data_IF_049363042046
#
_entry.id   IF_049363042046
#
_cell.length_a   1.000
_cell.length_b   1.000
_cell.length_c   1.000
_cell.angle_alpha   90.00
_cell.angle_beta   90.00
_cell.angle_gamma   90.00
#
_symmetry.space_group_name_H-M   'P 1'
#
loop_
_entity.id
_entity.type
_entity.pdbx_description
1 polymer ?
#
# COMPACT_ATOMS: atom_id res chain seq x y z
N UNK A 1 -2.71 51.75 26.62
CA UNK A 1 -3.79 50.89 25.92
C UNK A 1 -2.55 49.82 25.04
N UNK A 2 -3.52 48.70 25.57
CA UNK A 2 -2.95 47.41 25.17
C UNK A 2 -3.98 47.06 24.21
N UNK A 3 -3.34 46.31 22.93
CA UNK A 3 -4.10 44.97 22.30
C UNK A 3 -3.07 44.51 21.38
N UNK A 4 -2.52 43.11 22.25
CA UNK A 4 -2.51 41.85 21.69
C UNK A 4 -2.07 41.45 20.39
N UNK A 5 -0.99 40.29 19.97
CA UNK A 5 -0.88 40.34 18.92
C UNK A 5 -1.90 38.97 18.17
N UNK A 6 -2.02 38.51 17.23
CA UNK A 6 -1.94 37.10 16.83
C UNK A 6 -0.97 36.70 15.51
N UNK A 7 -0.64 36.03 15.58
CA UNK A 7 0.22 34.92 14.97
C UNK A 7 -0.81 34.45 14.14
N UNK A 8 -0.43 34.69 12.72
CA UNK A 8 -1.53 33.85 11.45
C UNK A 8 -0.24 32.81 11.01
N UNK A 9 -1.14 31.83 11.35
CA UNK A 9 -0.23 30.61 10.69
C UNK A 9 -0.87 30.00 9.18
N UNK A 10 0.40 29.49 8.61
CA UNK A 10 0.72 28.64 7.36
C UNK A 10 -0.31 27.67 6.44
N UNK A 11 -1.85 28.31 6.57
CA UNK A 11 -3.02 27.61 6.25
C UNK A 11 -4.09 28.27 4.77
N UNK A 12 -3.39 29.51 4.18
CA UNK A 12 -3.72 30.31 3.30
C UNK A 12 -3.40 30.05 1.98
N UNK A 13 -2.32 29.42 1.54
CA UNK A 13 -1.99 29.27 0.15
C UNK A 13 -1.64 27.75 -0.39
N UNK A 14 -3.10 27.40 -1.15
CA UNK A 14 -3.52 26.31 -2.68
C UNK A 14 -4.67 26.94 -2.47
N UNK A 15 -5.14 27.86 -3.60
CA UNK A 15 -6.27 28.04 -4.10
C UNK A 15 -5.98 29.24 -5.27
N UNK A 16 -5.12 28.63 -6.11
CA UNK A 16 -5.22 28.82 -7.58
C UNK A 16 -4.10 28.43 -8.50
N UNK A 17 -4.62 27.42 -9.45
CA UNK A 17 -3.83 26.46 -10.52
C UNK A 17 -4.59 25.71 -11.51
N UNK A 18 -5.73 25.98 -11.84
CA UNK A 18 -6.54 25.61 -12.86
C UNK A 18 -5.91 26.14 -14.13
N UNK A 19 -5.07 26.00 -15.26
CA UNK A 19 -4.95 26.50 -16.46
C UNK A 19 -4.90 25.10 -17.27
N UNK A 20 -5.70 25.62 -18.26
CA UNK A 20 -5.44 23.98 -19.46
C UNK A 20 -4.62 24.98 -20.00
N UNK A 21 -3.67 24.02 -21.18
CA UNK A 21 -2.97 24.36 -22.66
C UNK A 21 -3.52 23.11 -23.24
N UNK A 22 -4.28 23.26 -24.29
CA UNK A 22 -4.51 22.51 -25.79
C UNK A 22 -4.13 23.42 -26.58
N UNK A 23 -3.09 23.01 -27.47
CA UNK A 23 -3.07 23.06 -29.24
C UNK A 23 -2.15 22.72 -29.69
N UNK A 24 -2.69 22.22 -30.74
CA UNK A 24 -1.56 21.72 -32.00
C UNK A 24 -0.58 20.65 -32.50
N UNK A 25 -0.73 19.63 -32.93
CA UNK A 25 0.48 18.80 -32.99
C UNK A 25 1.71 19.29 -34.52
N UNK A 26 2.99 18.98 -34.76
CA UNK A 26 3.52 18.48 -35.78
C UNK A 26 3.94 17.25 -36.24
N UNK A 27 4.30 17.10 -37.34
CA UNK A 27 5.13 15.68 -38.21
C UNK A 27 5.80 14.73 -37.10
N UNK A 28 5.76 13.33 -37.43
CA UNK A 28 6.88 12.81 -37.97
C UNK A 28 8.81 13.08 -37.36
N UNK A 29 9.24 12.49 -37.17
CA UNK A 29 10.34 11.67 -37.13
C UNK A 29 11.16 10.65 -36.57
N UNK A 30 11.26 9.55 -37.21
CA UNK A 30 12.43 8.30 -36.80
C UNK A 30 13.33 9.07 -36.05
N UNK A 31 13.12 8.33 -34.80
CA UNK A 31 14.69 8.51 -34.07
C UNK A 31 14.69 6.94 -33.69
N UNK A 32 15.98 6.07 -34.05
CA UNK A 32 15.94 5.10 -33.52
C UNK A 32 16.49 4.82 -32.51
N UNK A 33 15.51 3.40 -31.85
CA UNK A 33 16.11 3.29 -30.53
C UNK A 33 17.52 3.17 -30.11
N UNK A 34 18.25 3.54 -29.32
CA UNK A 34 19.72 3.14 -29.08
C UNK A 34 19.71 1.40 -28.30
N UNK A 35 20.65 0.65 -28.71
CA UNK A 35 20.83 -0.85 -28.90
C UNK A 35 20.75 -0.85 -27.00
N UNK A 36 20.25 -1.16 -26.48
CA UNK A 36 20.12 -1.25 -24.93
C UNK A 36 20.99 -3.11 -24.88
N UNK A 37 22.22 -3.06 -24.10
CA UNK A 37 22.87 -4.53 -24.29
C UNK A 37 21.47 -5.11 -23.35
N UNK A 38 21.43 -6.91 -24.15
CA UNK A 38 20.55 -7.80 -23.22
C UNK A 38 21.60 -8.17 -22.14
N UNK A 39 21.26 -8.57 -20.80
CA UNK A 39 21.92 -8.83 -19.65
C UNK A 39 21.98 -10.37 -20.12
N UNK A 40 23.31 -10.62 -20.07
CA UNK A 40 23.75 -12.49 -19.78
C UNK A 40 22.77 -12.92 -18.84
N UNK A 41 22.22 -14.12 -19.27
CA UNK A 41 21.81 -15.11 -18.46
C UNK A 41 22.85 -15.84 -17.99
N UNK A 42 23.11 -15.49 -16.77
CA UNK A 42 23.74 -16.15 -15.55
C UNK A 42 22.65 -17.18 -14.81
N UNK A 43 23.15 -18.26 -15.02
CA UNK A 43 22.27 -19.26 -14.66
C UNK A 43 22.47 -19.18 -13.06
N UNK A 44 21.81 -18.45 -11.85
CA UNK A 44 21.69 -18.21 -10.22
C UNK A 44 21.14 -20.10 -10.25
N UNK A 45 21.77 -20.64 -10.07
CA UNK A 45 21.83 -22.39 -8.96
C UNK A 45 21.05 -22.02 -7.56
N UNK A 46 20.07 -21.50 -7.54
CA UNK A 46 19.62 -21.01 -6.26
C UNK A 46 18.73 -22.74 -6.12
N UNK A 47 19.47 -23.71 -5.48
CA UNK A 47 18.31 -24.23 -4.95
C UNK A 47 17.07 -23.92 -4.33
N UNK A 48 15.93 -24.32 -4.73
CA UNK A 48 15.14 -23.92 -4.20
C UNK A 48 15.33 -24.56 -2.32
N UNK A 49 15.35 -23.44 -1.49
CA UNK A 49 14.98 -23.18 -0.67
C UNK A 49 13.96 -23.63 -0.45
N UNK A 50 12.81 -24.73 -0.12
CA UNK A 50 11.69 -24.97 0.62
C UNK A 50 11.70 -23.66 2.15
N UNK A 51 11.45 -22.72 2.16
CA UNK A 51 10.58 -21.38 2.75
C UNK A 51 9.79 -21.76 2.99
N UNK A 52 9.28 -22.53 3.75
CA UNK A 52 8.24 -22.73 4.61
C UNK A 52 8.23 -21.51 5.44
N UNK A 53 7.19 -20.77 5.34
CA UNK A 53 7.21 -19.44 6.56
C UNK A 53 6.45 -20.55 7.60
N UNK A 54 6.89 -20.45 8.71
CA UNK A 54 6.46 -20.73 9.98
C UNK A 54 5.56 -19.74 10.34
N UNK A 55 4.45 -19.82 10.00
CA UNK A 55 3.54 -18.60 10.01
C UNK A 55 2.87 -18.23 11.38
N UNK A 56 3.35 -19.31 12.90
CA UNK A 56 3.68 -19.04 14.22
C UNK A 56 4.64 -18.24 14.45
N UNK A 57 5.71 -17.85 13.91
CA UNK A 57 6.32 -17.09 14.42
C UNK A 57 6.23 -15.61 13.49
N UNK A 58 5.74 -15.27 12.82
CA UNK A 58 4.76 -13.83 12.03
C UNK A 58 3.78 -13.59 13.14
N UNK A 59 4.50 -12.38 13.51
CA UNK A 59 3.52 -11.22 14.81
C UNK A 59 2.38 -10.77 13.31
N UNK A 60 2.67 -10.77 11.99
CA UNK A 60 1.62 -9.81 11.16
C UNK A 60 0.85 -11.03 10.56
N UNK A 61 -0.63 -10.48 10.39
CA UNK A 61 -1.19 -10.87 8.96
C UNK A 61 -0.40 -11.02 7.90
N UNK A 62 -0.65 -12.28 7.53
CA UNK A 62 -0.07 -13.03 5.83
C UNK A 62 -0.40 -12.72 5.02
N UNK A 63 -2.71 -12.62 5.36
CA UNK A 63 -3.05 -12.68 4.23
C UNK A 63 -4.43 -11.71 4.48
N UNK A 64 -5.16 -11.13 3.78
CA UNK A 64 -6.43 -10.26 3.41
C UNK A 64 -7.25 -11.77 3.36
N UNK A 65 -8.34 -12.02 4.35
CA UNK A 65 -9.19 -13.21 4.01
C UNK A 65 -10.77 -12.97 3.76
N UNK A 66 -11.20 -13.84 2.99
CA UNK A 66 -13.12 -13.31 3.23
C UNK A 66 -13.61 -14.42 3.71
N UNK A 67 -14.81 -13.80 4.49
CA UNK A 67 -15.46 -14.82 4.83
C UNK A 67 -16.73 -15.59 4.35
N UNK A 68 -16.55 -16.86 4.35
CA UNK A 68 -17.67 -17.62 3.29
C UNK A 68 -18.70 -18.65 3.96
N UNK A 69 -19.15 -19.36 3.62
CA UNK A 69 -19.83 -20.64 4.01
C UNK A 69 -19.59 -21.54 5.13
N UNK A 70 -18.27 -21.61 4.57
CA UNK A 70 -17.01 -22.63 5.01
C UNK A 70 -15.80 -22.41 5.92
N UNK A 71 -16.16 -21.29 6.04
CA UNK A 71 -15.04 -20.77 7.07
C UNK A 71 -14.10 -18.86 6.73
N UNK A 72 -12.73 -19.21 6.27
CA UNK A 72 -12.49 -18.00 5.93
C UNK A 72 -11.68 -18.65 4.89
N UNK A 73 -11.35 -17.44 3.29
CA UNK A 73 -10.89 -18.26 2.36
C UNK A 73 -9.80 -16.94 1.97
N UNK A 74 -8.13 -17.22 1.92
CA UNK A 74 -7.33 -16.28 1.73
C UNK A 74 -7.72 -15.53 0.34
N UNK A 75 -7.53 -13.96 -0.10
CA UNK A 75 -7.86 -13.36 -0.77
C UNK A 75 -6.70 -12.43 -1.86
N UNK A 76 -6.06 -11.84 -0.82
CA UNK A 76 -5.15 -11.20 -0.99
C UNK A 76 -3.76 -10.90 -0.50
N UNK A 77 -2.62 -10.99 -0.69
CA UNK A 77 -1.69 -11.07 -0.22
C UNK A 77 -1.10 -9.55 0.65
N UNK A 78 -0.73 -9.86 1.73
CA UNK A 78 -0.37 -8.52 2.74
C UNK A 78 1.21 -8.12 2.33
N UNK A 79 1.88 -6.66 1.66
CA UNK A 79 2.54 -6.72 1.41
C UNK A 79 3.24 -5.21 1.55
N UNK A 80 2.77 -4.61 3.10
CA UNK A 80 3.34 -3.84 4.12
C UNK A 80 3.16 -4.31 5.32
N UNK A 81 4.12 -4.04 6.09
CA UNK A 81 3.90 -4.27 7.34
C UNK A 81 4.68 -3.37 8.27
N UNK A 82 4.23 -3.18 9.82
CA UNK A 82 4.67 -1.89 10.33
C UNK A 82 4.89 -2.17 11.96
N UNK A 83 5.85 -2.27 12.60
CA UNK A 83 6.02 -2.49 13.77
C UNK A 83 5.67 -1.70 14.49
N UNK A 84 4.76 -1.63 14.90
CA UNK A 84 4.10 -0.03 16.01
C UNK A 84 4.59 0.06 17.48
N UNK A 85 6.08 -0.29 17.74
CA UNK A 85 6.75 0.01 18.82
C UNK A 85 6.63 1.42 19.39
N UNK A 86 7.09 1.99 18.01
CA UNK A 86 7.33 3.73 17.91
C UNK A 86 6.18 4.51 17.35
N UNK A 87 4.99 4.08 17.15
CA UNK A 87 3.63 4.35 16.35
C UNK A 87 2.83 3.96 17.23
N UNK A 88 1.55 4.95 16.78
CA UNK A 88 0.35 4.20 16.80
C UNK A 88 -0.12 3.43 15.38
N UNK A 89 -1.18 3.00 15.82
CA UNK A 89 -2.34 2.62 14.26
C UNK A 89 -3.04 3.59 13.37
N UNK A 90 -2.64 5.01 14.38
CA UNK A 90 -3.92 6.04 13.86
C UNK A 90 -2.56 6.73 13.71
N UNK A 91 -1.30 6.74 13.79
CA UNK A 91 0.06 7.41 13.04
C UNK A 91 -0.02 7.16 11.82
N UNK A 92 -0.20 5.68 11.51
CA UNK A 92 0.09 4.99 10.09
C UNK A 92 -1.18 5.72 9.02
N UNK A 93 -2.52 5.76 10.07
CA UNK A 93 -3.68 5.82 9.21
C UNK A 93 -3.62 7.58 8.99
N UNK A 94 -2.94 8.15 9.67
CA UNK A 94 -2.78 9.93 9.24
C UNK A 94 -2.06 10.04 8.20
N UNK A 95 -0.92 9.62 7.81
CA UNK A 95 -0.26 9.65 6.56
C UNK A 95 -1.17 9.35 5.44
N UNK A 96 -2.05 8.44 5.34
CA UNK A 96 -3.18 8.07 4.06
C UNK A 96 -4.11 9.90 4.21
N UNK A 97 -4.75 9.79 5.45
CA UNK A 97 -5.58 11.04 5.70
C UNK A 97 -5.04 12.45 4.98
N UNK A 98 -3.56 12.91 5.26
CA UNK A 98 -3.12 13.60 5.18
C UNK A 98 -2.86 13.94 3.61
N UNK A 99 -2.54 12.43 3.38
CA UNK A 99 -2.16 12.44 1.39
C UNK A 99 -3.51 12.72 0.74
N UNK A 100 -4.90 12.65 1.76
CA UNK A 100 -6.39 12.93 0.96
C UNK A 100 -7.16 12.14 0.99
N UNK A 101 -6.79 10.87 1.32
CA UNK A 101 -7.20 9.10 0.94
C UNK A 101 -8.83 9.28 1.91
N UNK A 102 -9.41 8.76 0.99
CA UNK A 102 -10.81 8.69 1.73
C UNK A 102 -10.76 7.51 2.52
N UNK A 103 -11.04 7.59 3.64
CA UNK A 103 -11.65 6.79 4.80
C UNK A 103 -13.06 5.98 4.52
N UNK A 104 -12.98 4.79 4.89
CA UNK A 104 -14.48 3.49 4.31
C UNK A 104 -14.84 3.60 2.66
N UNK A 105 -14.11 3.51 1.94
CA UNK A 105 -14.66 4.03 0.60
C UNK A 105 -15.80 2.39 0.45
N UNK A 106 -16.63 2.48 -0.22
CA UNK A 106 -17.69 1.20 -0.07
C UNK A 106 -17.06 -0.21 -0.69
N UNK A 107 -17.44 -0.82 0.44
CA UNK A 107 -16.32 -2.17 -0.20
C UNK A 107 -16.88 -3.17 0.80
N UNK A 108 -16.22 -4.79 0.56
CA UNK A 108 -16.65 -5.66 1.76
C UNK A 108 -15.66 -6.20 2.48
N UNK A 109 -16.20 -6.58 3.45
CA UNK A 109 -15.66 -7.24 4.77
C UNK A 109 -14.28 -7.79 4.65
N UNK A 110 -13.04 -7.21 4.92
CA UNK A 110 -12.03 -7.85 5.09
C UNK A 110 -11.53 -8.82 6.56
N UNK A 111 -11.36 -9.46 6.70
CA UNK A 111 -10.58 -10.25 7.55
C UNK A 111 -8.85 -10.35 7.33
N UNK A 112 -8.46 -9.84 8.67
CA UNK A 112 -6.88 -10.58 8.94
C UNK A 112 -6.33 -11.73 10.30
N UNK A 113 -5.82 -12.47 9.82
CA UNK A 113 -5.55 -13.55 10.97
C UNK A 113 -4.93 -12.96 12.10
N UNK A 114 -5.18 -12.86 12.85
CA UNK A 114 -4.39 -12.53 14.52
C UNK A 114 -4.03 -13.39 15.25
N UNK A 115 -2.73 -13.90 15.17
CA UNK A 115 -2.19 -15.31 16.25
C UNK A 115 -2.33 -14.76 17.05
N UNK A 116 -2.41 -13.64 18.06
CA UNK A 116 -1.54 -13.60 19.53
C UNK A 116 -2.81 -13.58 20.12
N UNK A 117 -4.58 -13.47 19.27
CA UNK A 117 -5.73 -14.01 19.98
C UNK A 117 -6.37 -15.27 19.21
N UNK A 118 -5.75 -15.88 18.15
CA UNK A 118 -6.03 -17.06 17.60
C UNK A 118 -7.45 -16.62 16.90
N UNK A 119 -8.02 -15.60 16.51
CA UNK A 119 -9.24 -15.63 15.93
C UNK A 119 -9.02 -14.46 14.21
N UNK A 120 -10.09 -14.68 13.36
CA UNK A 120 -10.02 -13.59 12.60
C UNK A 120 -10.49 -12.83 12.54
N UNK A 121 -9.86 -11.37 12.57
CA UNK A 121 -10.17 -9.52 12.60
C UNK A 121 -10.56 -9.22 11.78
N UNK A 122 -12.19 -8.26 11.68
CA UNK A 122 -11.92 -7.24 10.92
C UNK A 122 -11.58 -6.52 10.71
N UNK A 123 -10.98 -6.02 9.21
CA UNK A 123 -9.71 -4.66 8.88
C UNK A 123 -10.54 -3.60 9.83
N UNK A 124 -9.39 -3.11 10.61
CA UNK A 124 -9.57 -1.67 11.04
C UNK A 124 -10.28 -0.58 10.53
N UNK A 125 -9.12 -0.22 9.53
CA UNK A 125 -9.62 0.74 8.78
C UNK A 125 -9.12 0.59 7.14
N UNK A 126 -9.86 1.80 6.37
CA UNK A 126 -9.71 1.22 4.86
C UNK A 126 -9.31 2.61 3.82
N UNK A 127 -8.98 2.58 3.12
CA UNK A 127 -8.90 3.74 2.75
C UNK A 127 -8.46 3.70 1.49
N UNK A 128 -8.79 4.86 -0.34
CA UNK A 128 -8.57 5.09 -1.07
C UNK A 128 -8.34 6.30 -1.28
N UNK A 129 -7.42 5.92 -2.73
CA UNK A 129 -7.15 7.85 -3.00
C UNK A 129 -8.31 8.72 -3.64
N UNK A 130 -9.62 8.07 -3.74
CA UNK A 130 -10.56 8.01 -4.59
C UNK A 130 -11.91 7.35 -4.02
N UNK A 131 -13.15 8.12 -3.36
CA UNK A 131 -14.58 7.12 -3.18
C UNK A 131 -14.94 6.69 -4.38
N UNK A 132 -15.03 7.03 -5.15
CA UNK A 132 -15.33 6.50 -6.54
C UNK A 132 -13.95 6.19 -7.56
N UNK A 133 -13.95 4.93 -8.14
CA UNK A 133 -12.35 4.91 -8.69
C UNK A 133 -13.05 4.67 -10.04
N UNK A 134 -12.84 5.69 -10.45
CA UNK A 134 -13.85 5.96 -12.35
C UNK A 134 -12.84 5.18 -13.24
N UNK A 135 -11.36 5.19 -12.89
CA UNK A 135 -10.23 5.04 -13.56
C UNK A 135 -8.99 3.80 -12.80
N UNK A 136 -9.33 3.23 -12.42
CA UNK A 136 -9.17 2.12 -10.97
C UNK A 136 -8.45 3.31 -9.53
N UNK A 137 -8.24 2.61 -8.87
CA UNK A 137 -7.61 3.85 -7.79
C UNK A 137 -6.47 2.75 -7.01
N UNK A 138 -5.54 3.63 -6.25
CA UNK A 138 -4.66 2.78 -4.88
C UNK A 138 -5.63 2.56 -3.98
N UNK A 139 -5.30 2.28 -3.35
CA UNK A 139 -6.18 1.33 -2.25
C UNK A 139 -5.51 0.38 -1.49
N UNK A 140 -5.88 0.65 0.41
CA UNK A 140 -5.81 -0.10 1.59
C UNK A 140 -6.72 -0.73 2.47
N UNK A 141 -6.28 -1.77 2.80
CA UNK A 141 -7.16 -1.93 3.99
C UNK A 141 -5.78 -2.29 5.36
N UNK A 142 -5.93 -2.00 6.67
CA UNK A 142 -5.37 -2.27 7.77
C UNK A 142 -5.62 -2.84 8.49
N UNK A 143 -5.10 -4.22 9.14
CA UNK A 143 -5.42 -5.04 9.98
C UNK A 143 -4.61 -4.66 10.86
N UNK A 144 -4.80 -4.43 12.02
CA UNK A 144 -4.29 -4.29 13.47
C UNK A 144 -3.57 -5.09 14.21
N UNK A 145 -3.39 -5.65 15.07
CA UNK A 145 -2.88 -6.66 16.14
C UNK A 145 -1.87 -6.07 16.93
N UNK A 146 -1.60 -7.13 18.24
CA UNK A 146 -0.74 -6.88 19.15
C UNK A 146 0.05 -6.42 18.85
N UNK A 147 0.85 -4.98 19.18
CA UNK A 147 1.79 -4.28 18.91
C UNK A 147 2.24 -4.30 17.46
N UNK A 148 1.60 -4.21 15.96
CA UNK A 148 1.90 -4.39 14.85
C UNK A 148 0.80 -3.96 13.64
N UNK A 149 1.07 -3.69 12.18
CA UNK A 149 -0.04 -3.40 11.46
C UNK A 149 0.00 -3.63 10.56
N UNK A 150 -0.83 -4.68 10.16
CA UNK A 150 -0.49 -5.40 8.26
C UNK A 150 -1.07 -4.77 7.34
N UNK A 151 -1.01 -4.05 6.10
CA UNK A 151 -1.19 -3.35 4.98
C UNK A 151 -1.48 -3.88 3.57
N UNK A 152 -2.71 -4.51 3.17
CA UNK A 152 -2.62 -5.01 2.11
C UNK A 152 -2.99 -3.47 1.06
N UNK A 153 -2.01 -3.16 0.30
CA UNK A 153 -2.19 -2.61 -0.77
C UNK A 153 -2.03 -2.88 -2.09
N UNK A 154 -3.02 -2.17 -3.09
CA UNK A 154 -3.02 -2.41 -4.24
C UNK A 154 -3.66 -1.42 -5.24
N UNK A 155 -3.63 -1.36 -6.22
CA UNK A 155 -4.16 -0.80 -7.36
C UNK A 155 -5.51 -1.62 -8.05
N UNK A 156 -6.73 -1.11 -7.82
CA UNK A 156 -7.88 -1.66 -8.75
C UNK A 156 -7.73 -1.27 -9.94
N UNK A 157 -8.97 -2.29 -10.73
CA UNK A 157 -9.10 -1.91 -11.85
C UNK A 157 -10.17 -0.95 -11.85
N UNK A 158 -10.19 -0.39 -12.94
CA UNK A 158 -12.05 0.22 -13.22
C UNK A 158 -12.71 -0.42 -13.01
N UNK A 159 -14.02 -0.04 -12.35
CA UNK A 159 -15.24 -0.99 -11.77
C UNK A 159 -15.71 -1.19 -13.24
N UNK A 160 -15.71 -1.36 -14.93
CA UNK A 160 -16.42 -1.69 -15.61
C UNK A 160 -15.13 -2.52 -16.80
N UNK A 161 -15.52 -3.68 -16.72
CA UNK A 161 -16.87 -4.32 -16.71
C UNK A 161 -16.94 -5.43 -15.40
N UNK A 162 -15.36 -5.57 -14.88
CA UNK A 162 -15.55 -6.21 -13.46
C UNK A 162 -14.37 -5.18 -13.00
N UNK A 163 -14.50 -5.24 -11.42
CA UNK A 163 -13.49 -4.75 -10.69
C UNK A 163 -12.91 -5.85 -9.94
N UNK A 164 -11.64 -5.58 -10.06
CA UNK A 164 -10.76 -6.55 -9.43
C UNK A 164 -9.46 -5.40 -9.13
N UNK A 165 -8.05 -6.46 -9.09
CA UNK A 165 -6.59 -6.07 -9.12
C UNK A 165 -6.02 -5.88 -9.95
N UNK A 166 -5.44 -4.46 -10.50
CA UNK A 166 -4.65 -4.55 -11.72
C UNK A 166 -3.09 -4.44 -11.12
N UNK A 167 -2.91 -4.20 -9.98
CA UNK A 167 -1.45 -4.43 -9.47
C UNK A 167 -1.02 -4.29 -7.94
N UNK A 168 -0.74 -5.69 -7.21
CA UNK A 168 -0.15 -5.06 -5.74
C UNK A 168 1.18 -4.70 -5.74
N UNK A 169 2.01 -4.78 -6.55
CA UNK A 169 3.35 -3.97 -6.77
C UNK A 169 3.69 -2.58 -6.78
N UNK A 170 2.34 -1.95 -7.23
CA UNK A 170 1.88 -0.25 -8.32
C UNK A 170 1.42 -0.03 -6.92
N UNK A 171 0.39 -0.48 -5.78
CA UNK A 171 0.13 -0.59 -4.92
C UNK A 171 1.31 -0.35 -3.74
N UNK A 172 2.04 -0.93 -3.52
CA UNK A 172 2.90 -1.46 -2.25
C UNK A 172 4.36 0.13 -2.64
N UNK A 173 4.04 0.24 -4.14
CA UNK A 173 5.18 0.98 -4.51
C UNK A 173 4.34 2.63 -4.22
N UNK A 174 3.52 2.81 -4.23
CA UNK A 174 2.65 4.22 -3.77
C UNK A 174 2.66 4.55 -2.37
N UNK A 175 1.99 3.37 -1.81
CA UNK A 175 2.02 3.72 -0.24
C UNK A 175 4.01 3.90 0.16
N UNK A 176 4.57 2.89 -0.26
CA UNK A 176 5.51 3.26 0.29
C UNK A 176 6.47 4.70 -0.10
N UNK A 177 6.17 5.50 -1.26
CA UNK A 177 6.39 7.04 -1.11
C UNK A 177 5.63 7.72 -0.86
N UNK A 178 4.32 7.22 -0.29
CA UNK A 178 3.83 8.49 0.79
C UNK A 178 4.34 8.33 2.51
N UNK A 179 4.83 6.74 2.76
CA UNK A 179 5.35 6.74 3.85
C UNK A 179 6.91 8.06 4.19
N UNK A 180 8.02 7.59 2.83
CA UNK A 180 8.92 7.84 2.72
C UNK A 180 8.84 9.47 2.82
N UNK A 181 7.83 10.07 2.18
CA UNK A 181 7.29 11.50 2.16
C UNK A 181 7.23 12.09 3.10
N UNK A 182 6.51 11.49 4.61
CA UNK A 182 6.79 11.62 5.88
C UNK A 182 7.62 11.35 6.59
N UNK A 183 8.85 11.10 5.79
CA UNK A 183 9.99 11.25 6.38
C UNK A 183 10.27 9.42 7.14
N UNK A 184 9.19 8.45 6.47
CA UNK A 184 9.30 7.34 7.19
C UNK A 184 10.61 6.35 6.35
N UNK A 185 11.52 5.78 7.26
CA UNK A 185 12.29 4.29 6.71
C UNK A 185 11.14 3.43 5.86
N UNK A 186 11.50 2.71 4.24
CA UNK A 186 10.75 2.01 3.85
C UNK A 186 11.89 1.51 2.92
N UNK A 187 11.85 0.24 2.54
CA UNK A 187 12.16 -0.65 1.71
C UNK A 187 13.87 -1.21 1.78
N UNK A 188 14.43 -0.42 3.10
CA UNK A 188 15.89 -0.92 3.56
C UNK A 188 15.41 -2.34 4.05
N UNK A 189 14.12 -3.20 4.73
CA UNK A 189 14.11 -4.18 5.20
C UNK A 189 12.93 -5.02 4.26
N UNK A 190 13.24 -6.11 4.00
CA UNK A 190 11.72 -6.82 3.28
C UNK A 190 12.01 -8.20 4.42
N UNK A 191 10.18 -8.11 4.67
CA UNK A 191 10.45 -9.37 5.57
C UNK A 191 9.32 -10.84 4.38
N UNK A 192 9.87 -11.76 4.55
CA UNK A 192 9.04 -12.72 3.35
C UNK A 192 7.95 -13.77 4.27
N UNK A 193 6.79 -12.85 3.69
CA UNK A 193 5.62 -13.71 4.45
C UNK A 193 5.02 -14.93 3.69
N UNK A 194 5.73 -15.34 2.59
CA UNK A 194 5.35 -16.37 1.68
C UNK A 194 3.75 -16.78 0.68
N UNK A 195 3.18 -15.30 0.88
CA UNK A 195 2.51 -14.78 0.63
C UNK A 195 2.24 -14.64 -1.13
N UNK A 196 3.38 -14.98 -2.22
CA UNK A 196 3.27 -14.81 -3.44
C UNK A 196 2.01 -14.85 -3.88
N UNK A 197 1.59 -13.81 -4.69
CA UNK A 197 0.01 -13.72 -5.57
C UNK A 197 0.52 -12.94 -6.51
N UNK A 198 0.10 -13.39 -8.30
CA UNK A 198 0.25 -12.27 -9.39
C UNK A 198 1.44 -11.20 -9.42
N UNK A 199 1.31 -10.18 -9.32
CA UNK A 199 2.73 -9.58 -9.00
C UNK A 199 3.13 -9.37 -7.76
N UNK A 200 2.99 -9.58 -6.86
CA UNK A 200 3.23 -9.61 -5.73
C UNK A 200 4.30 -10.83 -5.40
N UNK A 201 5.77 -10.60 -5.18
CA UNK A 201 6.68 -11.94 -4.73
C UNK A 201 6.90 -12.44 -3.40
N UNK A 202 6.01 -12.90 -2.64
CA UNK A 202 5.84 -12.39 -1.11
C UNK A 202 6.72 -11.89 -0.02
N UNK A 203 6.79 -10.98 -0.67
CA UNK A 203 7.72 -9.88 0.43
C UNK A 203 7.16 -8.89 0.83
N UNK A 204 6.97 -8.65 2.28
CA UNK A 204 6.12 -7.16 2.40
C UNK A 204 7.53 -6.17 2.95
N UNK A 205 7.02 -4.98 2.41
CA UNK A 205 7.78 -4.06 3.52
C UNK A 205 7.75 -3.67 4.41
N UNK A 206 8.90 -3.91 5.61
CA UNK A 206 8.77 -2.88 7.14
C UNK A 206 8.86 -1.66 6.52
N UNK A 207 7.94 -0.93 7.23
CA UNK A 207 8.28 0.65 7.64
C UNK A 207 8.62 0.70 8.89
N UNK A 208 9.27 1.52 9.38
CA UNK A 208 9.94 2.16 10.84
C UNK A 208 10.22 3.26 10.65
N UNK A 209 9.91 3.98 11.92
CA UNK A 209 10.62 4.78 11.90
C UNK A 209 12.17 5.72 11.59
N UNK A 210 12.83 6.67 10.61
CA UNK A 210 13.82 6.59 10.24
C UNK A 210 14.58 7.48 11.80
N UNK A 211 15.47 6.56 11.54
CA UNK A 211 16.36 6.75 12.98
C UNK A 211 16.76 8.53 12.92
#
# INVERSE_FOLDING_TARGET
MASDGDFLTRRQILARGAASVGISGIAGAFLSSPDIPTPESGQNNNTEQNNEVDRDEIPYTIWQYANESDGFRATAPINLVFPLEDATQETVIDVFRDAGWVAYPAEYRRYGWDRSAEEYRLQQWTGAESFFGQVGRYHVRCFATDGTLSIQAHLDTAPQPTHGIASYSDGKSVVEQLFISDGWACGEDELYLGNEQSDHNGYATVIRRSK
#
